data_IF_168285047654
#
_entry.id   IF_168285047654
#
_cell.length_a   1.000
_cell.length_b   1.000
_cell.length_c   1.000
_cell.angle_alpha   90.00
_cell.angle_beta   90.00
_cell.angle_gamma   90.00
#
_symmetry.space_group_name_H-M   'P 1'
#
loop_
_entity.id
_entity.type
_entity.pdbx_description
1 polymer ?
#
# COMPACT_ATOMS: atom_id res chain seq x y z
N UNK A 1 -6.70 -20.66 9.35
CA UNK A 1 -6.40 -21.82 10.08
C UNK A 1 -5.81 -22.14 11.50
N UNK A 2 -4.43 -21.59 11.87
CA UNK A 2 -3.90 -21.66 12.61
C UNK A 2 -4.68 -20.74 14.03
N UNK A 3 -5.31 -19.53 13.62
CA UNK A 3 -5.91 -18.53 14.57
C UNK A 3 -6.98 -19.12 15.24
N UNK A 4 -7.71 -20.05 14.29
CA UNK A 4 -8.98 -20.85 14.76
C UNK A 4 -8.85 -21.76 15.88
N UNK A 5 -7.38 -22.91 15.56
CA UNK A 5 -7.43 -23.86 16.17
C UNK A 5 -6.52 -23.22 17.67
N UNK A 6 -5.71 -22.06 17.36
CA UNK A 6 -5.34 -21.65 18.56
C UNK A 6 -5.58 -19.87 19.08
N UNK A 7 -6.78 -19.57 19.34
CA UNK A 7 -7.56 -18.51 20.23
C UNK A 7 -6.68 -17.27 20.87
N UNK A 8 -5.03 -17.99 21.30
CA UNK A 8 -4.41 -16.97 21.78
C UNK A 8 -3.72 -16.67 20.62
N UNK A 9 -3.45 -16.85 19.61
CA UNK A 9 -2.72 -16.06 18.43
C UNK A 9 -3.88 -15.13 17.76
N UNK A 10 -4.88 -15.19 17.90
CA UNK A 10 -5.79 -14.18 17.99
C UNK A 10 -5.82 -12.64 18.65
N UNK A 11 -4.92 -12.89 19.88
CA UNK A 11 -4.13 -11.44 20.40
C UNK A 11 -3.48 -11.00 19.81
N UNK A 12 -2.64 -11.77 19.43
CA UNK A 12 -1.13 -11.04 18.92
C UNK A 12 -1.33 -10.66 17.02
N UNK A 13 -2.35 -10.92 16.52
CA UNK A 13 -2.46 -10.55 15.57
C UNK A 13 -3.82 -10.30 15.17
N UNK A 14 -4.67 -9.44 14.63
CA UNK A 14 -6.02 -8.81 13.84
C UNK A 14 -5.25 -8.65 12.49
N UNK A 15 -5.92 -9.04 11.65
CA UNK A 15 -5.83 -8.73 10.24
C UNK A 15 -6.62 -8.22 9.93
N UNK A 16 -6.06 -6.91 9.05
CA UNK A 16 -6.46 -5.53 8.13
C UNK A 16 -7.31 -5.52 7.47
N UNK A 17 -7.28 -6.48 6.70
CA UNK A 17 -8.37 -7.27 5.05
C UNK A 17 -8.85 -5.85 4.50
N UNK A 18 -7.62 -5.40 4.15
CA UNK A 18 -7.63 -3.68 2.97
C UNK A 18 -9.03 -2.69 4.27
N UNK A 19 -9.18 -2.53 5.20
CA UNK A 19 -9.77 -1.52 6.19
C UNK A 19 -10.77 -1.91 6.72
N UNK A 20 -11.02 -3.13 6.40
CA UNK A 20 -12.56 -3.78 6.99
C UNK A 20 -12.06 -3.88 8.61
N UNK A 21 -10.82 -3.95 8.99
CA UNK A 21 -10.88 -4.10 10.52
C UNK A 21 -11.21 -2.54 10.95
N UNK A 22 -10.59 -1.42 10.20
CA UNK A 22 -11.14 -0.22 10.63
C UNK A 22 -12.20 0.24 10.78
N UNK A 23 -13.12 -0.59 9.95
CA UNK A 23 -14.29 -0.09 9.70
C UNK A 23 -15.31 -1.12 10.79
N UNK A 24 -14.57 -1.77 11.31
CA UNK A 24 -15.28 -2.83 12.86
C UNK A 24 -14.59 -2.02 14.53
N UNK A 25 -13.30 -1.50 13.95
CA UNK A 25 -12.84 -0.99 14.95
C UNK A 25 -13.15 0.58 15.55
N UNK A 26 -13.59 1.60 14.46
CA UNK A 26 -13.99 2.64 14.45
C UNK A 26 -15.49 3.18 14.34
N UNK A 27 -16.54 2.28 13.65
CA UNK A 27 -17.44 2.65 12.67
C UNK A 27 -17.38 3.56 11.61
N UNK A 28 -16.20 4.13 11.04
CA UNK A 28 -16.07 4.82 9.81
C UNK A 28 -15.29 4.06 8.51
N UNK A 29 -15.80 4.79 7.92
CA UNK A 29 -15.27 4.48 6.70
C UNK A 29 -13.55 4.71 6.45
N UNK A 30 -12.62 3.56 6.36
CA UNK A 30 -11.23 4.34 5.80
C UNK A 30 -11.11 5.60 4.70
N UNK A 31 -10.10 6.41 4.99
CA UNK A 31 -9.73 7.45 3.93
C UNK A 31 -9.18 6.81 2.60
N UNK A 32 -9.18 7.27 1.88
CA UNK A 32 -9.31 7.35 0.59
C UNK A 32 -7.57 7.15 0.24
N UNK A 33 -7.01 6.13 -0.34
CA UNK A 33 -5.25 5.80 -0.12
C UNK A 33 -4.92 6.11 -1.72
N UNK A 34 -4.76 6.74 -2.25
CA UNK A 34 -4.58 7.74 -3.73
C UNK A 34 -3.00 6.65 -3.94
N UNK A 35 -2.07 6.75 -3.28
CA UNK A 35 -0.88 6.57 -3.50
C UNK A 35 -0.08 5.56 -1.93
N UNK A 36 -0.07 4.69 -2.60
CA UNK A 36 1.02 3.99 -1.26
C UNK A 36 2.28 3.63 -1.53
N UNK A 37 2.94 4.02 -2.55
CA UNK A 37 4.60 4.22 -2.76
C UNK A 37 5.34 5.36 -2.09
N UNK A 38 5.92 5.27 -1.04
CA UNK A 38 6.57 6.00 -0.21
C UNK A 38 7.93 6.44 -0.75
N UNK A 39 8.08 6.08 -2.27
CA UNK A 39 9.72 5.90 -3.03
C UNK A 39 9.42 7.52 -3.39
N UNK A 40 10.71 8.62 -3.08
CA UNK A 40 10.83 10.25 -3.26
C UNK A 40 9.53 10.71 -2.70
N UNK A 41 9.07 10.19 -1.60
CA UNK A 41 7.84 11.29 -1.35
C UNK A 41 8.07 11.60 0.32
N UNK A 42 7.44 10.31 0.60
CA UNK A 42 7.29 10.21 2.25
C UNK A 42 8.70 9.25 2.97
N UNK A 43 9.37 8.70 2.11
CA UNK A 43 10.44 8.27 2.22
C UNK A 43 11.63 8.49 1.11
N UNK A 44 12.65 8.09 2.03
CA UNK A 44 14.32 8.69 0.99
C UNK A 44 15.14 7.83 1.93
N UNK A 45 16.08 7.43 0.85
CA UNK A 45 17.11 5.87 1.33
C UNK A 45 18.41 7.17 1.06
N UNK A 46 19.48 6.77 1.83
CA UNK A 46 20.81 7.55 1.96
C UNK A 46 21.71 6.16 2.25
N UNK A 47 22.27 5.71 1.06
CA UNK A 47 22.95 4.72 1.39
C UNK A 47 24.99 4.76 1.67
N UNK A 48 24.93 3.70 2.47
CA UNK A 48 26.65 3.77 2.46
C UNK A 48 27.56 4.38 1.28
N UNK A 49 27.13 4.05 0.56
CA UNK A 49 28.04 4.28 -0.47
C UNK A 49 27.65 5.90 -1.37
N UNK A 50 26.92 6.50 -0.52
CA UNK A 50 26.87 8.37 -0.89
C UNK A 50 25.68 8.30 -2.15
N UNK A 51 24.94 6.96 -2.04
CA UNK A 51 23.55 7.24 -3.32
C UNK A 51 22.70 7.57 -2.23
N UNK A 52 21.73 7.75 -3.38
CA UNK A 52 20.15 8.05 -2.67
C UNK A 52 19.08 7.36 -3.73
N UNK A 53 18.27 6.77 -3.18
CA UNK A 53 17.34 5.76 -4.07
C UNK A 53 15.73 6.25 -2.52
N UNK A 54 14.88 6.02 -3.16
CA UNK A 54 13.07 6.13 -3.48
C UNK A 54 13.14 5.68 -1.84
N UNK A 55 13.27 4.38 -1.80
CA UNK A 55 12.90 3.62 -0.39
C UNK A 55 13.53 2.05 -0.25
N UNK A 56 13.41 1.86 0.85
CA UNK A 56 14.07 0.98 1.49
C UNK A 56 14.47 -0.60 0.23
N UNK A 57 13.17 -0.70 -0.38
CA UNK A 57 12.88 -1.39 -1.50
C UNK A 57 13.97 -1.20 -3.03
N UNK A 58 14.24 -0.08 -3.03
CA UNK A 58 14.66 0.44 -3.81
C UNK A 58 16.49 0.12 -3.70
N UNK A 59 16.48 0.89 -2.62
CA UNK A 59 18.04 0.70 -2.11
C UNK A 59 19.15 -0.32 -2.75
N UNK A 60 20.25 0.25 -3.28
CA UNK A 60 21.17 -0.47 -3.79
C UNK A 60 21.16 -1.42 -4.96
N UNK A 61 19.88 -0.84 -5.95
CA UNK A 61 19.44 -1.03 -6.85
C UNK A 61 19.83 0.45 -8.11
N UNK A 62 20.98 -0.11 -8.75
CA UNK A 62 21.11 0.86 -9.96
C UNK A 62 19.90 1.63 -10.25
N UNK A 63 19.29 0.96 -11.53
CA UNK A 63 18.17 1.00 -12.21
C UNK A 63 17.13 1.91 -11.34
N UNK A 64 17.41 2.11 -9.92
CA UNK A 64 16.32 3.13 -9.15
C UNK A 64 17.69 4.11 -8.99
N UNK A 65 18.55 4.65 -8.73
CA UNK A 65 19.27 4.92 -8.49
C UNK A 65 18.49 7.04 -8.43
N UNK A 66 18.30 7.66 -7.72
CA UNK A 66 18.05 8.98 -7.54
C UNK A 66 19.03 9.96 -7.39
N UNK A 67 20.12 9.88 -7.21
CA UNK A 67 21.23 10.46 -7.26
C UNK A 67 22.30 10.13 -6.36
N UNK A 68 22.95 11.10 -6.12
CA UNK A 68 24.68 11.10 -5.16
C UNK A 68 24.15 12.04 -3.94
N UNK A 69 24.90 11.57 -2.75
CA UNK A 69 24.75 13.55 -1.80
C UNK A 69 26.33 13.44 -1.47
N UNK A 70 27.26 12.13 -1.73
CA UNK A 70 28.60 12.34 -1.76
C UNK A 70 29.62 11.83 -2.74
N UNK A 71 30.74 12.65 -2.95
CA UNK A 71 31.16 13.78 -2.09
C UNK A 71 30.30 15.01 -2.55
N UNK A 72 29.58 15.16 -3.61
CA UNK A 72 28.68 16.16 -3.84
C UNK A 72 27.44 15.91 -3.96
N UNK A 73 26.44 16.81 -3.75
CA UNK A 73 24.93 16.43 -4.10
C UNK A 73 24.35 16.19 -5.42
N UNK A 74 24.09 15.38 -6.16
CA UNK A 74 23.81 15.53 -7.74
C UNK A 74 22.02 14.60 -7.46
N UNK A 75 21.23 15.08 -7.75
CA UNK A 75 19.64 14.23 -8.40
C UNK A 75 19.98 14.41 -9.50
N UNK A 76 18.88 12.98 -9.53
CA UNK A 76 18.40 12.82 -11.22
C UNK A 76 16.87 13.02 -10.87
N UNK A 77 16.52 14.98 -11.36
CA UNK A 77 14.91 15.16 -11.70
C UNK A 77 14.24 14.13 -11.89
N UNK A 78 14.65 13.70 -13.05
CA UNK A 78 13.61 13.10 -13.96
C UNK A 78 13.41 11.55 -13.31
N UNK A 79 14.13 11.08 -12.65
CA UNK A 79 13.86 9.64 -11.79
C UNK A 79 13.04 9.95 -10.80
N UNK A 80 13.49 10.67 -9.91
CA UNK A 80 12.88 11.26 -9.04
C UNK A 80 11.22 11.79 -8.91
N UNK A 81 10.86 12.59 -10.11
CA UNK A 81 9.69 13.20 -10.75
C UNK A 81 9.14 11.79 -11.05
N UNK A 82 9.52 10.91 -11.54
CA UNK A 82 9.16 10.00 -11.89
C UNK A 82 8.06 8.84 -10.70
N UNK A 83 9.31 8.77 -10.06
CA UNK A 83 8.55 8.51 -8.63
C UNK A 83 7.76 8.80 -7.96
N UNK A 84 7.82 10.69 -7.91
CA UNK A 84 6.97 11.52 -7.20
C UNK A 84 5.55 11.59 -7.79
N UNK A 85 5.60 11.17 -9.42
CA UNK A 85 4.04 11.42 -9.89
C UNK A 85 3.31 9.98 -10.14
N UNK A 86 3.75 8.69 -9.27
CA UNK A 86 2.88 7.43 -9.59
C UNK A 86 2.17 7.63 -8.42
N UNK A 87 0.94 7.69 -8.83
CA UNK A 87 -0.41 7.09 -7.76
C UNK A 87 -1.53 6.75 -8.86
N UNK A 88 -2.74 6.22 -8.75
CA UNK A 88 -3.56 5.94 -9.02
C UNK A 88 -4.07 6.57 -10.06
N UNK A 89 -3.86 7.98 -10.15
CA UNK A 89 -4.54 8.49 -11.23
C UNK A 89 -3.26 8.93 -12.40
N UNK A 90 -1.95 8.44 -12.22
CA UNK A 90 -1.16 8.38 -13.19
C UNK A 90 -1.25 6.80 -14.00
N UNK A 91 -0.81 5.88 -12.97
CA UNK A 91 -0.73 4.29 -13.45
C UNK A 91 -1.75 4.26 -14.50
N UNK A 92 -1.84 3.89 -15.58
CA UNK A 92 -2.65 3.57 -16.59
C UNK A 92 -3.82 2.73 -16.38
N UNK A 93 -3.14 1.21 -15.79
CA UNK A 93 -4.68 0.61 -15.00
C UNK A 93 -5.39 0.87 -13.71
N UNK A 94 -4.54 1.88 -13.18
CA UNK A 94 -5.54 1.66 -11.69
C UNK A 94 -6.14 3.24 -11.79
N UNK A 95 -6.16 4.10 -13.28
CA UNK A 95 -7.28 5.25 -13.55
C UNK A 95 -8.96 4.76 -13.26
N UNK A 96 -9.09 3.73 -13.95
CA UNK A 96 -10.32 3.33 -14.00
C UNK A 96 -11.13 2.07 -13.05
N UNK A 97 -9.91 1.78 -12.17
CA UNK A 97 -9.95 0.04 -11.18
C UNK A 97 -11.04 0.99 -9.63
N UNK A 98 -11.68 0.03 -10.09
CA UNK A 98 -12.78 -0.18 -8.67
C UNK A 98 -12.45 -0.34 -7.40
N UNK A 99 -11.63 -0.47 -7.25
CA UNK A 99 -9.90 -0.19 -6.35
C UNK A 99 -9.41 0.51 -6.18
N UNK A 100 -9.08 1.77 -6.71
CA UNK A 100 -7.85 2.17 -6.80
C UNK A 100 -7.80 3.17 -5.88
N UNK A 101 -8.71 3.68 -4.94
CA UNK A 101 -8.44 4.56 -3.63
C UNK A 101 -8.33 3.48 -2.71
N UNK A 102 -8.47 2.28 -2.50
CA UNK A 102 -8.60 0.87 -1.57
C UNK A 102 -7.20 0.88 -1.42
N UNK A 103 -6.36 0.21 -2.81
CA UNK A 103 -5.45 -0.20 -2.43
C UNK A 103 -4.17 0.42 -3.07
N UNK A 104 -4.58 1.72 -3.63
CA UNK A 104 -3.78 3.15 -3.66
C UNK A 104 -2.39 2.68 -4.78
N UNK A 105 -2.50 1.94 -5.68
CA UNK A 105 -1.81 1.10 -6.87
C UNK A 105 -0.41 0.13 -6.61
N UNK A 106 -0.02 0.26 -4.92
CA UNK A 106 0.93 -0.57 -4.75
C UNK A 106 2.02 -0.61 -4.89
N UNK A 107 3.11 -1.41 -4.51
CA UNK A 107 4.90 -1.11 -4.40
C UNK A 107 4.82 -0.82 -5.86
N UNK A 108 5.96 -0.11 -6.51
CA UNK A 108 6.27 0.61 -7.59
C UNK A 108 7.66 -0.39 -7.64
N UNK A 109 8.06 -0.51 -7.14
CA UNK A 109 9.33 -1.63 -6.80
C UNK A 109 8.81 -3.16 -7.62
N UNK A 110 7.91 -3.36 -6.91
CA UNK A 110 7.44 -4.84 -7.27
C UNK A 110 6.75 -4.65 -8.14
N UNK A 111 6.05 -3.47 -9.04
CA UNK A 111 5.29 -3.50 -10.21
C UNK A 111 6.63 -3.45 -11.22
N UNK A 112 7.52 -2.73 -11.47
CA UNK A 112 8.94 -3.36 -11.83
C UNK A 112 9.14 -4.57 -12.08
N UNK A 113 9.54 -4.91 -10.84
CA UNK A 113 9.73 -6.75 -10.94
C UNK A 113 9.07 -7.33 -11.92
N UNK A 114 7.75 -7.25 -11.93
CA UNK A 114 7.53 -8.12 -12.61
C UNK A 114 6.60 -7.66 -13.92
N UNK A 115 6.81 -6.47 -14.53
CA UNK A 115 6.85 -5.71 -15.43
C UNK A 115 7.78 -5.08 -16.45
N UNK A 116 8.92 -5.94 -16.26
CA UNK A 116 10.24 -5.42 -17.34
C UNK A 116 10.87 -4.27 -17.10
N UNK A 117 10.68 -3.63 -15.38
CA UNK A 117 11.51 -2.28 -15.10
C UNK A 117 10.35 -1.40 -15.30
N UNK A 118 9.22 -1.47 -15.64
CA UNK A 118 8.02 -0.20 -15.49
C UNK A 118 7.21 -0.07 -14.09
N UNK A 119 8.06 0.95 -13.37
CA UNK A 119 7.47 1.57 -12.34
C UNK A 119 6.01 2.34 -12.25
N UNK A 120 5.34 2.82 -13.35
CA UNK A 120 4.49 3.26 -13.56
C UNK A 120 3.47 2.00 -13.92
N UNK A 121 3.33 0.96 -13.30
CA UNK A 121 2.89 -0.24 -13.81
C UNK A 121 2.39 -0.57 -12.23
N UNK A 122 0.59 -1.20 -12.41
CA UNK A 122 0.55 -1.38 -10.77
C UNK A 122 0.68 -2.99 -10.33
N UNK A 123 1.18 -2.62 -8.37
CA UNK A 123 1.42 -3.95 -7.80
C UNK A 123 -0.15 -4.28 -7.88
N UNK A 124 -0.83 -5.14 -8.19
CA UNK A 124 -2.09 -5.39 -7.92
C UNK A 124 -1.82 -6.81 -7.52
N UNK A 125 -3.16 -6.56 -6.08
CA UNK A 125 -3.59 -7.51 -5.37
C UNK A 125 -4.84 -8.01 -5.26
N UNK A 126 -5.57 -9.44 -5.39
CA UNK A 126 -7.05 -10.21 -4.84
C UNK A 126 -7.56 -9.15 -3.79
N UNK A 127 -7.61 -7.72 -4.44
CA UNK A 127 -8.72 -7.06 -3.22
C UNK A 127 -9.99 -6.84 -2.91
N UNK A 128 -10.72 -7.87 -3.71
CA UNK A 128 -12.10 -8.43 -3.93
C UNK A 128 -12.21 -9.13 -2.94
N UNK A 129 -11.67 -10.28 -3.09
CA UNK A 129 -11.32 -11.47 -2.48
C UNK A 129 -10.66 -11.17 -0.91
N UNK A 130 -9.50 -10.44 -0.95
CA UNK A 130 -9.63 -9.75 0.58
C UNK A 130 -10.37 -9.49 1.07
N UNK A 131 -11.32 -8.46 1.04
CA UNK A 131 -12.45 -7.83 1.36
C UNK A 131 -13.61 -9.05 1.40
N UNK A 132 -13.87 -9.64 0.65
CA UNK A 132 -14.79 -10.61 1.00
C UNK A 132 -14.34 -11.85 2.39
N UNK A 133 -13.07 -11.81 2.30
CA UNK A 133 -12.29 -12.66 3.51
C UNK A 133 -12.49 -11.95 5.09
N UNK A 134 -12.41 -10.39 4.71
CA UNK A 134 -12.19 -9.22 5.73
C UNK A 134 -14.01 -9.61 6.34
N UNK A 135 -15.13 -9.23 5.22
CA UNK A 135 -16.37 -9.15 5.42
C UNK A 135 -16.35 -10.45 6.58
N UNK A 136 -16.15 -11.92 5.81
CA UNK A 136 -16.86 -13.01 6.26
C UNK A 136 -16.50 -12.76 8.17
N UNK A 137 -14.93 -12.79 8.26
CA UNK A 137 -14.00 -12.53 9.31
C UNK A 137 -15.11 -12.51 10.11
N UNK A 138 -15.27 -11.00 10.04
CA UNK A 138 -15.55 -10.01 11.17
C UNK A 138 -17.25 -10.06 10.93
N UNK A 139 -18.10 -10.89 10.24
CA UNK A 139 -19.40 -10.71 10.15
C UNK A 139 -20.41 -10.81 11.32
N UNK A 140 -19.99 -11.45 12.47
CA UNK A 140 -20.97 -11.26 13.78
C UNK A 140 -20.73 -9.96 14.33
N UNK A 141 -19.91 -9.81 14.48
CA UNK A 141 -19.08 -8.03 14.71
C UNK A 141 -20.06 -6.98 13.85
N UNK A 142 -19.44 -7.09 12.75
CA UNK A 142 -20.51 -6.24 11.63
C UNK A 142 -22.01 -6.27 11.51
N UNK A 143 -22.80 -7.36 11.97
CA UNK A 143 -24.04 -7.75 11.77
C UNK A 143 -24.33 -7.38 13.14
N UNK A 144 -23.69 -6.92 14.36
CA UNK A 144 -24.15 -6.21 15.91
C UNK A 144 -24.09 -4.86 15.22
N UNK A 145 -22.79 -4.59 15.08
CA UNK A 145 -22.95 -2.93 14.43
C UNK A 145 -24.24 -2.87 13.53
N UNK A 146 -24.61 -3.10 12.14
CA UNK A 146 -25.76 -2.92 12.21
C UNK A 146 -26.54 -3.07 12.56
N UNK A 147 -27.17 -3.84 13.74
CA UNK A 147 -28.09 -3.86 14.33
C UNK A 147 -28.44 -2.44 15.38
N UNK A 148 -27.30 -2.51 16.15
CA UNK A 148 -27.22 -0.97 16.28
C UNK A 148 -27.52 0.48 16.28
N UNK A 149 -27.02 0.42 14.88
CA UNK A 149 -26.87 1.84 13.98
C UNK A 149 -28.29 2.14 13.63
N UNK A 150 -29.24 0.58 13.24
CA UNK A 150 -30.99 1.01 12.90
C UNK A 150 -31.61 0.96 14.23
N UNK A 151 -31.21 1.12 15.44
CA UNK A 151 -31.68 1.38 17.13
C UNK A 151 -31.37 2.70 17.82
N UNK A 152 -30.12 2.94 17.30
CA UNK A 152 -29.46 4.30 17.82
C UNK A 152 -29.02 4.71 16.08
N UNK A 153 -30.07 5.79 15.55
CA UNK A 153 -29.77 6.23 13.99
C UNK A 153 -28.84 7.72 14.54
#
# INVERSE_FOLDING_TARGET
>A
ELSRQYPVLGKFHRPDFKGIRYIVETGEMPMATFDTCPAGKTEWVFDLNGEIFGCTASCGRDEYKLGSFWPEVRLNDAAISTWQQRDVTTIEKCRNCSYNVICGGGCGVVAANHNGGEILAPDCRPIRELLEIGVDYYADVLKRMAADDVVNP
#
